data_IF_728878944060
#
_entry.id   IF_728878944060
#
_cell.length_a   1.000
_cell.length_b   1.000
_cell.length_c   1.000
_cell.angle_alpha   90.00
_cell.angle_beta   90.00
_cell.angle_gamma   90.00
#
_symmetry.space_group_name_H-M   'P 1'
#
loop_
_entity.id
_entity.type
_entity.pdbx_description
1 polymer ?
#
# COMPACT_ATOMS: atom_id res chain seq x y z
N UNK A 1 7.08 -8.79 4.73
CA UNK A 1 6.54 -7.72 4.29
C UNK A 1 5.49 -8.22 4.94
N UNK A 2 5.07 -6.41 5.73
CA UNK A 2 4.40 -6.50 6.78
C UNK A 2 2.97 -5.52 6.20
N UNK A 3 1.63 -5.90 6.00
CA UNK A 3 0.75 -4.97 5.86
C UNK A 3 0.48 -4.64 7.36
N UNK A 4 0.31 -3.90 8.45
CA UNK A 4 -0.30 -3.37 8.97
C UNK A 4 -0.55 -1.65 9.80
N UNK A 5 -1.27 -1.40 10.58
CA UNK A 5 -1.34 -0.47 11.17
C UNK A 5 -0.10 -0.95 11.96
N UNK A 6 1.38 0.39 12.24
CA UNK A 6 1.95 0.12 13.96
C UNK A 6 2.70 -0.83 13.24
N UNK A 7 2.82 -1.35 11.92
CA UNK A 7 4.03 -2.74 11.72
C UNK A 7 5.14 -2.94 12.06
N UNK A 8 6.01 -1.74 12.44
CA UNK A 8 7.42 -1.50 12.50
C UNK A 8 7.55 -1.94 14.30
N UNK A 9 6.17 -2.08 14.98
CA UNK A 9 6.51 -2.03 16.27
C UNK A 9 7.05 -3.37 16.94
N UNK A 10 6.31 -4.20 15.81
CA UNK A 10 6.71 -5.80 15.63
C UNK A 10 8.15 -6.13 15.64
N UNK A 11 9.16 -5.32 15.02
CA UNK A 11 10.62 -5.39 14.81
C UNK A 11 11.06 -4.28 15.21
N UNK A 12 10.72 -3.63 16.09
CA UNK A 12 11.69 -2.03 16.78
C UNK A 12 12.20 -2.48 17.99
N UNK A 13 13.34 -2.73 17.89
CA UNK A 13 14.43 -3.20 19.72
C UNK A 13 14.20 -4.72 19.40
N UNK A 14 13.75 -5.30 18.63
CA UNK A 14 13.32 -6.51 18.61
C UNK A 14 14.29 -7.88 17.42
N UNK A 15 13.68 -7.25 16.64
CA UNK A 15 14.63 -8.29 15.14
C UNK A 15 16.30 -7.91 15.20
N UNK A 16 16.90 -9.38 14.93
CA UNK A 16 18.36 -9.34 15.06
C UNK A 16 18.81 -8.74 13.74
N UNK A 17 19.76 -8.83 13.18
CA UNK A 17 20.63 -8.37 11.84
C UNK A 17 21.27 -9.84 11.19
N UNK A 18 21.30 -10.52 12.14
CA UNK A 18 22.28 -11.99 11.84
C UNK A 18 21.31 -13.28 11.21
N UNK A 19 20.31 -13.25 11.41
CA UNK A 19 19.11 -14.07 11.45
C UNK A 19 18.79 -14.51 9.77
N UNK A 20 19.59 -13.76 9.06
CA UNK A 20 19.34 -13.88 7.31
C UNK A 20 17.64 -13.54 7.17
N UNK A 21 17.14 -12.44 7.55
CA UNK A 21 15.73 -12.16 7.54
C UNK A 21 16.14 -10.96 7.28
N UNK A 22 15.40 -10.64 5.78
CA UNK A 22 14.72 -8.78 5.72
C UNK A 22 13.65 -8.69 5.67
N UNK A 23 13.03 -7.30 6.57
CA UNK A 23 12.15 -7.45 6.44
C UNK A 23 11.72 -5.70 6.49
N UNK A 24 10.32 -5.42 5.38
CA UNK A 24 9.88 -4.02 5.36
C UNK A 24 8.29 -4.55 6.22
N UNK A 25 7.82 -3.39 6.73
CA UNK A 25 6.66 -2.75 6.92
C UNK A 25 5.86 -1.41 6.43
N UNK A 26 4.67 -1.67 6.40
CA UNK A 26 3.25 -0.92 5.72
C UNK A 26 3.94 0.57 7.04
N UNK A 27 4.05 0.87 7.92
CA UNK A 27 4.28 1.95 8.80
C UNK A 27 5.37 1.76 10.00
N UNK A 28 5.93 2.94 10.51
CA UNK A 28 6.44 2.78 11.76
C UNK A 28 5.61 2.20 12.65
N UNK A 29 6.53 2.48 14.07
CA UNK A 29 5.47 1.82 15.33
C UNK A 29 5.00 2.69 16.11
N UNK A 30 3.92 4.13 15.36
CA UNK A 30 3.48 4.77 15.98
C UNK A 30 2.44 4.97 15.00
N UNK A 31 2.29 5.04 13.98
CA UNK A 31 1.31 5.37 12.49
C UNK A 31 0.54 4.32 12.14
N UNK A 32 -0.73 4.96 11.42
CA UNK A 32 -1.34 3.77 10.75
C UNK A 32 -1.23 3.46 9.18
N UNK A 33 -1.22 2.48 8.73
CA UNK A 33 -1.23 2.08 7.46
C UNK A 33 -2.80 2.76 6.91
N UNK A 34 -2.39 2.36 5.19
CA UNK A 34 -3.74 3.24 4.67
C UNK A 34 -4.14 2.06 3.57
N UNK A 35 -6.01 2.33 3.59
CA UNK A 35 -6.42 1.59 2.60
C UNK A 35 -6.15 2.59 0.89
N UNK A 36 -6.19 1.58 0.09
CA UNK A 36 -6.14 2.02 -1.42
C UNK A 36 -7.43 1.46 -2.21
N UNK A 37 -7.50 2.45 -3.01
CA UNK A 37 -9.21 1.70 -4.42
C UNK A 37 -10.20 1.73 -3.00
N UNK A 38 -10.38 2.56 -2.47
CA UNK A 38 -11.82 3.34 -1.46
C UNK A 38 -12.57 4.09 -2.90
N UNK A 39 -13.96 3.49 -1.98
CA UNK A 39 -14.87 4.57 -2.66
C UNK A 39 -14.67 6.09 -2.66
N UNK A 40 -14.65 7.18 -3.24
CA UNK A 40 -14.50 8.34 -3.18
C UNK A 40 -13.23 8.82 -3.50
N UNK A 41 -12.63 8.13 -3.57
CA UNK A 41 -10.79 8.97 -4.16
C UNK A 41 -10.90 8.71 -5.57
N UNK A 42 -9.49 9.23 -5.92
CA UNK A 42 -9.44 10.12 -7.24
C UNK A 42 -8.87 9.10 -7.86
N UNK A 43 -8.84 7.58 -7.79
CA UNK A 43 -8.96 6.35 -8.39
C UNK A 43 -9.47 5.75 -7.81
N UNK A 44 -11.16 5.59 -7.90
CA UNK A 44 -12.03 4.71 -6.76
C UNK A 44 -12.27 3.32 -7.52
N UNK A 45 -13.11 2.19 -7.05
CA UNK A 45 -13.27 1.04 -7.64
C UNK A 45 -14.49 1.52 -8.36
N UNK A 46 -15.29 0.24 -8.97
CA UNK A 46 -16.32 0.43 -9.47
C UNK A 46 -17.49 0.79 -9.09
N UNK A 47 -18.11 1.19 -9.25
CA UNK A 47 -19.42 2.26 -8.44
C UNK A 47 -19.74 0.84 -7.63
N UNK A 48 -20.05 -0.49 -8.21
CA UNK A 48 -20.57 -1.36 -7.26
C UNK A 48 -20.24 -2.06 -5.92
N UNK A 49 -19.13 -1.38 -6.01
CA UNK A 49 -17.78 -1.88 -4.68
C UNK A 49 -18.18 -1.17 -3.85
N UNK A 50 -18.08 -0.91 -2.02
CA UNK A 50 -18.78 -0.23 -1.14
C UNK A 50 -17.39 -0.17 -0.24
N UNK A 51 -16.40 -0.94 -0.85
CA UNK A 51 -15.14 -0.98 0.26
C UNK A 51 -14.31 -1.09 -0.83
N UNK A 52 -12.78 -0.24 0.01
CA UNK A 52 -11.65 -0.74 -0.46
C UNK A 52 -11.15 -1.92 -0.87
N UNK A 53 -10.38 -1.84 -1.97
CA UNK A 53 -9.94 -3.17 -2.60
C UNK A 53 -8.74 -3.31 -2.02
N UNK A 54 -7.78 -2.27 -1.75
CA UNK A 54 -6.69 -2.81 -1.62
C UNK A 54 -6.16 -1.96 -0.45
N UNK A 55 -4.30 -2.21 0.05
CA UNK A 55 -3.90 -0.98 0.90
C UNK A 55 -2.67 -0.52 0.57
N UNK A 56 -2.72 0.84 0.65
CA UNK A 56 -1.47 1.28 0.19
C UNK A 56 -0.16 0.86 0.03
N UNK A 57 0.58 0.08 1.12
CA UNK A 57 2.08 -0.34 0.63
C UNK A 57 1.78 -1.42 0.00
N UNK A 58 0.73 -2.43 -0.08
CA UNK A 58 0.21 -3.81 -0.14
C UNK A 58 0.28 -3.90 -1.92
N UNK A 59 -0.47 -3.01 -2.17
CA UNK A 59 -0.60 -2.40 -3.77
C UNK A 59 0.55 -2.38 -4.79
N UNK A 60 0.94 -1.35 -3.68
CA UNK A 60 2.76 -0.68 -4.24
C UNK A 60 3.53 -1.68 -4.40
N UNK A 61 3.69 -2.20 -4.08
CA UNK A 61 4.73 -3.39 -4.02
C UNK A 61 4.25 -4.60 -4.89
N UNK A 62 3.00 -4.86 -4.18
CA UNK A 62 2.56 -6.11 -5.76
C UNK A 62 2.72 -5.67 -7.37
N UNK A 63 2.11 -4.32 -7.22
CA UNK A 63 2.03 -3.54 -8.92
C UNK A 63 3.48 -3.38 -9.29
N UNK A 64 4.45 -2.97 -8.45
CA UNK A 64 6.05 -3.21 -8.73
C UNK A 64 6.28 -4.34 -9.49
N UNK A 65 6.24 -5.31 -8.67
CA UNK A 65 6.31 -6.45 -8.87
C UNK A 65 5.97 -6.70 -10.51
N UNK A 66 5.00 -6.62 -11.00
CA UNK A 66 4.12 -7.28 -11.70
C UNK A 66 4.70 -6.33 -13.12
N UNK A 67 5.09 -5.21 -12.85
CA UNK A 67 5.18 -4.29 -14.02
C UNK A 67 6.64 -4.15 -14.47
N UNK A 68 7.61 -5.08 -13.49
CA UNK A 68 8.95 -5.28 -13.51
C UNK A 68 9.83 -6.66 -14.09
N UNK A 69 10.58 -6.36 -14.67
CA UNK A 69 11.68 -7.47 -14.79
C UNK A 69 12.54 -8.08 -13.39
N UNK A 70 12.23 -8.63 -12.71
CA UNK A 70 12.35 -9.12 -11.62
C UNK A 70 14.16 -9.86 -11.56
N UNK A 71 14.49 -10.63 -12.71
CA UNK A 71 15.65 -10.23 -12.81
C UNK A 71 17.11 -8.91 -12.57
N UNK A 72 16.17 -8.35 -12.71
CA UNK A 72 17.07 -6.65 -13.10
C UNK A 72 16.70 -5.89 -12.14
N UNK A 73 15.57 -6.24 -11.05
CA UNK A 73 15.28 -5.10 -9.95
C UNK A 73 15.60 -6.07 -8.63
N UNK A 74 16.14 -4.97 -8.02
CA UNK A 74 16.56 -5.64 -6.22
C UNK A 74 15.84 -5.04 -5.40
N UNK A 75 15.60 -5.45 -4.21
CA UNK A 75 15.02 -5.20 -3.00
C UNK A 75 14.87 -3.90 -2.46
N UNK A 76 16.25 -3.42 -2.97
CA UNK A 76 16.65 -2.22 -2.39
C UNK A 76 15.85 -1.35 -3.65
N UNK A 77 15.54 -1.43 -4.96
CA UNK A 77 14.79 -0.88 -5.83
C UNK A 77 13.53 -0.59 -5.32
N UNK A 78 13.04 -1.72 -5.32
CA UNK A 78 11.68 -2.51 -4.93
C UNK A 78 11.03 -1.34 -3.62
N UNK A 79 11.56 -1.59 -2.11
CA UNK A 79 11.55 -1.09 -0.98
C UNK A 79 11.53 0.63 -1.24
N UNK A 80 13.10 1.64 -1.95
CA UNK A 80 12.82 2.84 -2.00
C UNK A 80 11.26 3.37 -3.16
N UNK A 81 11.15 2.77 -3.93
CA UNK A 81 9.48 2.58 -4.94
C UNK A 81 8.20 2.70 -4.23
N UNK A 82 8.13 1.68 -3.32
CA UNK A 82 7.06 1.10 -2.22
C UNK A 82 6.89 2.19 -1.35
N UNK A 83 8.09 2.59 -0.79
CA UNK A 83 8.13 3.50 0.16
C UNK A 83 7.27 5.06 -0.21
N UNK A 84 8.38 5.49 -1.53
CA UNK A 84 7.71 6.67 -2.36
C UNK A 84 6.41 6.59 -2.45
N UNK A 85 5.84 5.42 -2.63
CA UNK A 85 4.47 5.47 -3.11
C UNK A 85 3.49 5.18 -2.04
N UNK A 86 3.94 5.10 -0.66
CA UNK A 86 3.13 4.63 0.13
C UNK A 86 3.02 5.88 1.40
N UNK A 87 4.33 6.86 1.37
CA UNK A 87 4.03 8.11 1.83
C UNK A 87 4.62 9.53 0.41
N UNK A 88 3.50 9.38 -0.20
CA UNK A 88 3.66 10.43 -1.33
C UNK A 88 4.73 12.57 -1.00
N UNK A 89 5.75 12.35 -1.15
CA UNK A 89 6.57 13.52 -0.88
C UNK A 89 5.42 15.02 -0.46
N UNK A 90 4.22 15.04 -1.59
CA UNK A 90 3.76 16.35 -1.89
C UNK A 90 2.47 16.15 -0.64
N UNK A 91 2.27 15.06 0.01
CA UNK A 91 0.68 15.13 0.88
C UNK A 91 0.78 14.30 2.27
N UNK A 92 2.14 15.18 3.27
CA UNK A 92 2.48 15.13 4.16
C UNK A 92 1.16 14.48 5.10
N UNK A 93 0.04 14.84 4.95
CA UNK A 93 -1.17 13.51 5.93
C UNK A 93 -2.11 12.69 5.33
N UNK A 94 -1.41 12.02 4.76
CA UNK A 94 -1.54 10.81 4.30
C UNK A 94 -0.52 10.23 2.98
N UNK A 95 -0.62 8.75 4.21
CA UNK A 95 0.65 8.02 3.64
C UNK A 95 1.25 7.45 5.01
N UNK A 96 2.06 6.82 4.87
CA UNK A 96 2.65 6.13 6.13
C UNK A 96 4.15 5.63 5.68
N UNK A 97 5.44 5.69 6.51
CA UNK A 97 6.74 5.60 6.54
C UNK A 97 7.08 3.95 6.46
N UNK A 98 7.73 3.25 4.97
CA UNK A 98 7.48 1.95 5.65
C UNK A 98 8.79 2.06 5.72
N UNK A 99 9.02 1.50 7.05
CA UNK A 99 10.24 0.67 7.57
C UNK A 99 10.90 -1.04 7.22
N UNK A 100 12.28 -0.75 7.04
CA UNK A 100 12.71 -2.04 6.93
C UNK A 100 13.81 -2.00 8.17
N UNK A 101 14.31 -3.96 8.37
CA UNK A 101 14.74 -4.32 9.89
C UNK A 101 15.25 -5.83 9.51
N UNK A 102 16.02 -6.37 10.06
CA UNK A 102 16.61 -7.36 10.21
C UNK A 102 18.48 -7.03 8.86
N UNK A 103 18.57 -8.24 8.54
CA UNK A 103 19.74 -8.33 7.58
C UNK A 103 19.51 -7.44 6.25
N UNK A 104 20.19 -6.19 6.37
CA UNK A 104 19.98 -5.52 5.37
C UNK A 104 20.97 -5.44 3.80
N UNK A 105 22.07 -7.07 4.21
CA UNK A 105 22.44 -7.36 3.27
C UNK A 105 21.68 -7.99 1.84
N UNK A 106 20.91 -8.19 2.15
CA UNK A 106 19.59 -9.23 1.22
C UNK A 106 19.34 -7.72 0.47
N UNK A 107 19.58 -6.66 0.59
CA UNK A 107 19.03 -5.24 -0.05
C UNK A 107 19.40 -5.14 -2.09
N UNK A 108 20.98 -5.89 -1.88
CA UNK A 108 21.26 -5.91 -3.63
C UNK A 108 20.97 -6.99 -3.83
N UNK A 109 20.24 -8.01 -3.21
CA UNK A 109 19.62 -9.10 -4.16
C UNK A 109 18.56 -8.84 -5.11
N UNK A 110 18.53 -9.55 -6.16
CA UNK A 110 17.46 -9.70 -6.94
C UNK A 110 16.26 -9.97 -7.05
N UNK A 111 15.00 -9.41 -6.92
CA UNK A 111 13.35 -9.59 -6.41
C UNK A 111 13.25 -11.20 -7.42
N UNK A 112 13.35 -11.66 -8.35
CA UNK A 112 13.63 -12.92 -8.39
C UNK A 112 13.45 -14.28 -8.03
N UNK A 113 14.62 -13.98 -6.77
CA UNK A 113 15.42 -14.95 -6.05
C UNK A 113 14.16 -15.27 -4.90
N UNK A 114 12.83 -14.42 -4.87
CA UNK A 114 12.18 -14.32 -3.70
C UNK A 114 10.94 -14.34 -4.30
N UNK A 115 10.14 -14.18 -5.56
CA UNK A 115 9.37 -13.43 -6.47
C UNK A 115 8.94 -14.56 -7.52
N UNK A 116 9.99 -14.92 -7.94
CA UNK A 116 9.83 -15.82 -9.44
C UNK A 116 9.87 -14.31 -10.27
N UNK A 117 10.14 -15.32 -11.31
CA UNK A 117 10.17 -14.36 -12.91
C UNK A 117 9.04 -14.52 -13.87
N UNK A 118 8.45 -14.11 -14.22
CA UNK A 118 7.76 -13.52 -15.56
C UNK A 118 8.32 -13.72 -16.82
N UNK A 119 8.19 -14.72 -17.86
CA UNK A 119 8.77 -14.40 -18.80
C UNK A 119 8.46 -13.46 -20.11
N UNK A 120 6.95 -13.33 -19.85
CA UNK A 120 6.68 -11.48 -20.75
C UNK A 120 7.43 -10.38 -20.20
N UNK A 121 7.62 -10.54 -19.23
CA UNK A 121 8.42 -9.48 -18.75
C UNK A 121 10.33 -9.41 -19.04
N UNK A 122 10.47 -10.47 -19.72
CA UNK A 122 12.37 -10.32 -19.93
C UNK A 122 11.89 -8.92 -20.93
N UNK A 123 11.65 -8.03 -21.69
CA UNK A 123 12.04 -7.46 -22.82
C UNK A 123 11.76 -5.78 -21.91
N UNK A 124 11.44 -5.91 -20.84
CA UNK A 124 11.18 -4.58 -19.62
C UNK A 124 12.42 -4.05 -19.53
N UNK A 125 12.74 -2.79 -19.91
CA UNK A 125 14.38 -2.57 -19.47
C UNK A 125 13.90 -0.86 -19.05
N UNK A 126 12.95 -0.44 -19.08
CA UNK A 126 12.61 1.05 -18.47
C UNK A 126 11.49 0.68 -17.17
N UNK A 127 11.93 1.10 -15.90
CA UNK A 127 11.32 1.39 -14.91
C UNK A 127 10.12 2.25 -15.06
N UNK A 128 8.75 1.82 -14.99
CA UNK A 128 7.37 2.32 -15.52
C UNK A 128 7.72 3.19 -13.96
N UNK A 129 6.93 4.85 -13.80
CA UNK A 129 6.36 4.84 -12.27
C UNK A 129 4.81 4.26 -12.55
N UNK A 130 4.78 3.19 -10.87
CA UNK A 130 3.76 3.39 -10.54
C UNK A 130 2.40 4.28 -10.63
N UNK A 131 1.18 4.46 -11.28
CA UNK A 131 0.30 4.80 -11.42
C UNK A 131 -0.78 3.69 -11.35
N UNK A 132 -1.69 3.88 -10.81
CA UNK A 132 -2.33 5.50 -9.99
C UNK A 132 -2.01 6.10 -9.11
N UNK A 133 -1.63 7.96 -8.42
CA UNK A 133 -1.48 7.73 -7.53
C UNK A 133 -2.26 7.13 -6.41
N UNK A 134 -2.14 7.47 -5.16
CA UNK A 134 -2.75 6.72 -3.69
C UNK A 134 -3.34 8.02 -2.94
N UNK A 135 -3.88 8.79 -3.69
CA UNK A 135 -4.24 10.21 -3.27
C UNK A 135 -5.75 9.94 -2.81
N UNK A 136 -6.07 10.65 -1.53
CA UNK A 136 -7.08 10.15 -1.03
C UNK A 136 -6.94 8.79 -0.45
N UNK A 137 -5.90 8.15 0.02
CA UNK A 137 -6.36 6.86 0.86
C UNK A 137 -6.59 7.19 2.21
N UNK A 138 -7.12 6.32 2.58
CA UNK A 138 -8.04 5.86 3.82
C UNK A 138 -7.56 5.28 5.01
N UNK A 139 -7.84 6.02 5.76
CA UNK A 139 -6.81 5.55 6.94
C UNK A 139 -7.04 4.00 7.37
N UNK A 140 -6.66 3.32 7.76
CA UNK A 140 -7.11 1.67 7.75
C UNK A 140 -7.83 1.76 9.06
N UNK A 141 -7.98 2.69 10.21
CA UNK A 141 -8.98 2.67 11.03
C UNK A 141 -10.20 2.81 10.68
N UNK A 142 -10.55 3.89 9.59
CA UNK A 142 -11.58 4.62 9.16
C UNK A 142 -12.50 3.70 7.80
N UNK A 143 -11.60 2.84 7.56
CA UNK A 143 -11.62 2.06 6.54
C UNK A 143 -13.25 1.42 6.15
N UNK A 144 -13.49 0.87 7.66
CA UNK A 144 -14.47 0.23 8.05
C UNK A 144 -15.74 0.99 8.10
N UNK A 145 -15.51 2.37 8.74
CA UNK A 145 -16.95 2.87 8.55
C UNK A 145 -16.88 3.30 7.66
N UNK A 146 -16.25 3.62 6.54
CA UNK A 146 -16.66 4.39 5.64
C UNK A 146 -17.36 3.03 4.30
N UNK A 147 -17.01 2.28 4.88
CA UNK A 147 -18.06 0.98 4.18
C UNK A 147 -19.88 1.13 4.69
N UNK A 148 -19.62 1.25 6.11
CA UNK A 148 -20.67 1.30 6.73
C UNK A 148 -21.51 2.51 6.17
N UNK A 149 -21.03 3.21 6.18
CA UNK A 149 -21.50 4.85 6.00
C UNK A 149 -21.92 4.47 4.19
N UNK A 150 -21.11 3.74 3.39
CA UNK A 150 -21.56 3.83 2.22
C UNK A 150 -23.14 2.92 2.06
N UNK A 151 -23.39 1.78 2.76
CA UNK A 151 -24.52 1.16 3.16
C UNK A 151 -25.38 1.59 3.52
N UNK A 152 -25.36 2.79 4.50
CA UNK A 152 -26.51 3.27 5.37
C UNK A 152 -26.89 4.55 4.40
N UNK A 153 -26.01 5.45 3.62
CA UNK A 153 -26.34 6.49 2.96
C UNK A 153 -26.99 6.19 1.59
N UNK A 154 -26.99 4.47 1.11
CA UNK A 154 -27.37 3.94 0.01
C UNK A 154 -28.94 3.34 0.20
N UNK A 155 -29.66 3.10 1.21
CA UNK A 155 -30.56 2.89 2.07
C UNK A 155 -31.39 4.06 1.23
N UNK A 156 -32.66 3.70 0.60
CA UNK A 156 -33.53 4.80 0.01
C UNK A 156 -34.36 5.03 1.45
N UNK A 157 -34.70 4.89 2.88
CA UNK A 157 -35.43 5.37 3.49
C UNK A 157 -34.57 6.63 4.53
N UNK A 158 -32.94 6.34 4.07
CA UNK A 158 -32.02 7.02 4.95
C UNK A 158 -31.58 8.55 3.44
N UNK A 159 -31.49 7.62 2.31
CA UNK A 159 -31.20 8.92 1.43
C UNK A 159 -31.92 10.10 0.98
N UNK A 160 -33.52 9.58 1.20
CA UNK A 160 -34.50 11.07 1.35
C UNK A 160 -33.87 11.96 3.18
N UNK A 161 -33.85 10.85 3.55
CA UNK A 161 -33.32 11.74 5.43
C UNK A 161 -32.36 12.61 4.89
N UNK A 162 -31.08 12.13 4.46
CA UNK A 162 -29.54 13.14 4.70
C UNK A 162 -29.99 14.69 2.96
N UNK A 163 -30.68 14.01 2.06
CA UNK A 163 -31.10 15.32 1.41
C UNK A 163 -31.89 16.19 2.17
N UNK A 164 -32.86 15.50 2.86
CA UNK A 164 -33.85 16.55 3.58
C UNK A 164 -33.08 17.82 4.36
N UNK A 165 -32.31 16.89 4.64
CA UNK A 165 -31.64 17.44 5.79
C UNK A 165 -30.44 18.84 5.85
N UNK A 166 -30.09 18.29 4.22
CA UNK A 166 -28.57 19.44 3.58
C UNK A 166 -29.32 20.07 2.33
N UNK A 167 -30.75 20.31 2.07
CA UNK A 167 -31.27 21.19 1.59
C UNK A 167 -32.00 22.92 2.42
#
# INVERSE_FOLDING_TARGET
YVEACESGSIFEGLMPQDHNIYVTTAANAQESSWAAYCPGMETPPPSEYKTCLGDAYSVSWMEDSETHNLKKESIKQQYEVVKARTAPRNESSIGSHVMEYGDRTFKDEMLFLYQGFDPAKSSITKRQLLMPSLKGAINQRDADILFMWNKVTKLPVVSCLVHLLCS
#
